data_IF_600714124355
#
_entry.id   IF_600714124355
#
_cell.length_a   1.000
_cell.length_b   1.000
_cell.length_c   1.000
_cell.angle_alpha   90.00
_cell.angle_beta   90.00
_cell.angle_gamma   90.00
#
_symmetry.space_group_name_H-M   'P 1'
#
loop_
_entity.id
_entity.type
_entity.pdbx_description
1 polymer ?
#
# COMPACT_ATOMS: atom_id res chain seq x y z
N UNK A 1 -53.65 -0.91 -85.04
CA UNK A 1 -53.11 -0.18 -84.51
C UNK A 1 -52.39 0.12 -83.37
N UNK A 2 -51.26 0.59 -84.00
CA UNK A 2 -50.75 2.13 -83.36
C UNK A 2 -49.36 1.81 -82.17
N UNK A 3 -48.37 1.54 -82.12
CA UNK A 3 -47.32 2.76 -81.82
C UNK A 3 -47.34 2.19 -80.28
N UNK A 4 -45.62 2.33 -79.98
CA UNK A 4 -44.32 2.73 -79.85
C UNK A 4 -43.26 2.04 -78.36
N UNK A 5 -42.21 1.64 -78.46
CA UNK A 5 -40.79 2.31 -79.04
C UNK A 5 -40.08 2.43 -77.03
N UNK A 6 -39.30 1.84 -77.19
CA UNK A 6 -38.28 2.64 -76.44
C UNK A 6 -37.72 1.67 -74.99
N UNK A 7 -36.32 1.03 -75.03
CA UNK A 7 -35.44 1.47 -74.07
C UNK A 7 -35.29 0.64 -72.31
N UNK A 8 -34.48 0.32 -72.28
CA UNK A 8 -33.01 0.25 -71.21
C UNK A 8 -33.45 -0.63 -70.28
N UNK A 9 -31.98 -1.01 -69.73
CA UNK A 9 -31.40 -0.99 -68.85
C UNK A 9 -31.79 -2.96 -68.04
N UNK A 10 -30.85 -3.47 -68.07
CA UNK A 10 -30.37 -4.47 -66.97
C UNK A 10 -29.95 -4.32 -65.76
N UNK A 11 -30.34 -4.88 -64.96
CA UNK A 11 -29.88 -5.18 -63.19
C UNK A 11 -29.64 -6.39 -62.65
N UNK A 12 -28.51 -7.21 -62.74
CA UNK A 12 -28.10 -8.11 -62.18
C UNK A 12 -28.03 -8.26 -60.63
N UNK A 13 -28.96 -8.88 -60.34
CA UNK A 13 -28.89 -8.95 -58.57
C UNK A 13 -28.04 -10.11 -57.79
N UNK A 14 -26.71 -9.84 -57.34
CA UNK A 14 -26.15 -10.40 -56.80
C UNK A 14 -25.95 -9.54 -55.53
N UNK A 15 -26.36 -9.86 -54.77
CA UNK A 15 -26.37 -9.67 -52.97
C UNK A 15 -25.54 -9.89 -52.34
N UNK A 16 -24.19 -9.43 -52.59
CA UNK A 16 -22.88 -9.91 -51.21
C UNK A 16 -23.87 -10.06 -49.93
N UNK A 17 -22.97 -11.32 -49.48
CA UNK A 17 -23.31 -11.52 -48.05
C UNK A 17 -22.17 -10.73 -47.94
N UNK A 18 -21.89 -9.28 -46.74
CA UNK A 18 -21.45 -8.53 -46.10
C UNK A 18 -21.26 -8.88 -44.61
N UNK A 19 -20.35 -10.34 -44.65
CA UNK A 19 -19.78 -10.93 -43.14
C UNK A 19 -19.33 -8.94 -42.74
N UNK A 20 -20.24 -8.87 -41.22
CA UNK A 20 -19.11 -8.13 -40.56
C UNK A 20 -18.55 -8.19 -39.50
N UNK A 21 -17.05 -8.50 -40.08
CA UNK A 21 -16.23 -9.05 -38.84
C UNK A 21 -16.34 -7.62 -37.94
N UNK A 22 -16.58 -8.10 -36.95
CA UNK A 22 -16.30 -7.12 -35.67
C UNK A 22 -15.16 -7.13 -35.14
N UNK A 23 -14.34 -6.08 -35.60
CA UNK A 23 -12.53 -5.50 -35.24
C UNK A 23 -12.94 -5.75 -33.99
N UNK A 24 -12.65 -7.23 -33.26
CA UNK A 24 -12.31 -6.65 -31.99
C UNK A 24 -11.01 -5.68 -31.66
N UNK A 25 -11.02 -5.14 -31.16
CA UNK A 25 -10.10 -4.28 -31.18
C UNK A 25 -8.62 -4.59 -30.14
N UNK A 26 -8.16 -5.83 -30.20
CA UNK A 26 -7.43 -6.39 -29.94
C UNK A 26 -6.19 -5.57 -29.14
N UNK A 27 -6.14 -5.36 -27.68
CA UNK A 27 -5.53 -4.35 -26.93
C UNK A 27 -3.83 -5.40 -26.50
N UNK A 28 -2.84 -4.60 -27.01
CA UNK A 28 -1.55 -4.62 -27.13
C UNK A 28 -0.97 -5.35 -25.46
N UNK A 29 -0.85 -6.56 -25.24
CA UNK A 29 -0.22 -7.16 -23.82
C UNK A 29 1.03 -6.71 -23.62
N UNK A 30 0.94 -6.63 -22.04
CA UNK A 30 1.88 -5.76 -21.27
C UNK A 30 2.70 -7.01 -20.92
N UNK A 31 4.10 -6.60 -20.99
CA UNK A 31 4.73 -7.73 -19.93
C UNK A 31 5.40 -7.26 -18.58
N UNK A 32 5.08 -8.23 -17.57
CA UNK A 32 4.97 -7.64 -16.41
C UNK A 32 5.94 -8.54 -15.63
N UNK A 33 6.72 -9.54 -16.36
CA UNK A 33 7.36 -10.33 -15.70
C UNK A 33 8.52 -11.50 -16.46
N UNK A 34 9.53 -11.78 -16.31
CA UNK A 34 9.98 -13.03 -17.15
C UNK A 34 11.02 -13.90 -15.76
N UNK A 35 10.72 -15.24 -16.32
CA UNK A 35 11.27 -16.44 -15.11
C UNK A 35 12.08 -17.35 -16.47
N UNK A 36 13.39 -17.05 -16.00
CA UNK A 36 14.41 -17.73 -16.60
C UNK A 36 14.56 -18.94 -15.87
N UNK A 37 14.25 -20.50 -15.79
CA UNK A 37 14.99 -21.65 -15.48
C UNK A 37 15.34 -22.37 -16.69
N UNK A 38 16.42 -22.06 -15.75
CA UNK A 38 18.14 -22.95 -16.93
C UNK A 38 17.74 -21.97 -18.16
N UNK A 39 17.66 -23.21 -19.52
CA UNK A 39 17.54 -22.48 -20.97
C UNK A 39 15.93 -22.34 -21.20
N UNK A 40 14.68 -22.23 -20.53
CA UNK A 40 13.22 -21.90 -20.84
C UNK A 40 13.41 -20.84 -20.09
N UNK A 41 12.73 -19.90 -20.64
CA UNK A 41 11.65 -18.49 -20.33
C UNK A 41 10.52 -18.72 -20.45
N UNK A 42 9.91 -17.80 -19.39
CA UNK A 42 8.38 -17.48 -18.99
C UNK A 42 8.35 -16.46 -18.81
N UNK A 43 7.18 -15.93 -19.57
CA UNK A 43 6.98 -14.28 -19.78
C UNK A 43 5.25 -14.18 -19.07
N UNK A 44 5.36 -13.35 -18.01
CA UNK A 44 4.11 -13.01 -17.06
C UNK A 44 3.21 -11.90 -18.32
N UNK A 45 2.52 -11.93 -19.03
CA UNK A 45 1.75 -11.30 -19.67
C UNK A 45 0.17 -10.55 -19.33
N UNK A 46 -0.11 -9.46 -19.47
CA UNK A 46 -1.39 -8.77 -19.19
C UNK A 46 -2.09 -8.46 -19.98
N UNK A 47 -3.59 -8.33 -20.01
CA UNK A 47 -3.92 -7.31 -20.80
C UNK A 47 -4.39 -5.91 -20.38
N UNK A 48 -3.97 -5.04 -21.52
CA UNK A 48 -4.33 -3.57 -20.80
C UNK A 48 -5.46 -3.09 -19.91
N UNK A 49 -5.39 -2.84 -18.48
CA UNK A 49 -6.29 -2.61 -17.60
C UNK A 49 -6.22 -3.92 -16.45
N UNK A 50 -5.86 -5.14 -16.68
CA UNK A 50 -5.11 -5.90 -15.82
C UNK A 50 -6.19 -7.06 -15.69
N UNK A 51 -7.28 -7.05 -16.81
CA UNK A 51 -8.62 -7.81 -17.12
C UNK A 51 -8.01 -9.55 -16.80
N UNK A 52 -6.94 -9.78 -17.73
CA UNK A 52 -6.89 -11.15 -17.63
C UNK A 52 -5.23 -11.51 -17.60
N UNK A 53 -4.54 -12.04 -16.86
CA UNK A 53 -3.25 -12.46 -16.56
C UNK A 53 -2.62 -14.12 -17.20
N UNK A 54 -1.55 -14.14 -17.84
CA UNK A 54 -1.00 -15.56 -17.51
C UNK A 54 0.33 -15.55 -17.83
N UNK A 55 1.31 -17.18 -17.34
CA UNK A 55 2.57 -17.13 -17.64
C UNK A 55 2.56 -17.70 -18.85
N UNK A 56 3.12 -17.61 -20.22
CA UNK A 56 3.53 -18.14 -21.36
C UNK A 56 4.33 -18.05 -21.85
N UNK A 57 4.76 -19.32 -22.55
CA UNK A 57 5.76 -19.55 -23.73
C UNK A 57 6.41 -18.93 -25.21
N UNK A 58 7.34 -18.80 -25.46
CA UNK A 58 7.48 -18.65 -26.78
C UNK A 58 6.39 -19.76 -27.71
N UNK A 59 6.12 -19.42 -28.64
CA UNK A 59 4.75 -20.18 -29.63
C UNK A 59 3.88 -19.92 -29.09
N UNK A 60 3.71 -19.19 -27.71
CA UNK A 60 2.42 -19.29 -27.40
C UNK A 60 1.50 -18.15 -27.66
N UNK A 61 -0.23 -18.37 -27.52
CA UNK A 61 -1.02 -17.19 -27.90
C UNK A 61 -2.02 -16.56 -26.76
N UNK A 62 -1.38 -15.11 -26.44
CA UNK A 62 -2.15 -14.63 -25.34
C UNK A 62 -2.93 -13.35 -25.21
N UNK A 63 -4.20 -13.19 -25.73
CA UNK A 63 -5.17 -12.54 -26.13
C UNK A 63 -5.43 -11.98 -27.60
N UNK A 64 -4.83 -12.84 -28.13
CA UNK A 64 -5.06 -13.25 -29.84
C UNK A 64 -3.49 -12.66 -30.16
N UNK A 65 -1.99 -12.37 -29.47
CA UNK A 65 -0.59 -12.41 -29.80
C UNK A 65 0.14 -13.38 -29.73
N UNK A 66 0.03 -13.73 -30.78
CA UNK A 66 1.80 -14.86 -30.71
C UNK A 66 2.87 -14.65 -30.22
N UNK A 67 3.46 -14.74 -28.99
CA UNK A 67 4.54 -14.82 -29.12
C UNK A 67 5.54 -15.33 -29.81
N UNK A 68 6.37 -14.93 -30.20
CA UNK A 68 7.30 -15.21 -31.46
C UNK A 68 9.06 -15.30 -30.87
N UNK A 69 9.63 -14.33 -30.11
CA UNK A 69 11.34 -14.04 -30.21
C UNK A 69 11.15 -13.11 -28.79
N UNK A 70 12.00 -13.89 -28.46
CA UNK A 70 12.85 -12.92 -26.91
C UNK A 70 14.21 -12.57 -27.22
N UNK A 71 14.38 -11.04 -26.73
CA UNK A 71 15.12 -10.10 -27.20
C UNK A 71 15.92 -9.92 -25.47
N UNK A 72 16.47 -10.95 -25.37
CA UNK A 72 17.61 -10.54 -24.12
C UNK A 72 18.41 -9.76 -23.77
N UNK A 73 19.03 -8.81 -25.18
CA UNK A 73 19.92 -7.57 -24.92
C UNK A 73 18.64 -6.34 -24.46
N UNK A 74 17.24 -6.14 -24.85
CA UNK A 74 16.62 -5.46 -24.22
C UNK A 74 15.14 -5.66 -23.30
N UNK A 75 15.40 -7.36 -23.17
CA UNK A 75 13.98 -7.71 -22.37
C UNK A 75 12.67 -7.43 -22.66
N UNK A 76 12.77 -7.72 -24.06
CA UNK A 76 11.54 -7.38 -24.90
C UNK A 76 11.30 -8.55 -25.64
N UNK A 77 9.98 -8.49 -25.55
CA UNK A 77 9.25 -10.02 -26.16
C UNK A 77 8.12 -9.23 -27.43
N UNK A 78 9.02 -10.36 -28.92
CA UNK A 78 7.91 -9.78 -30.00
C UNK A 78 6.56 -10.46 -30.28
N UNK A 79 5.66 -9.39 -30.22
CA UNK A 79 4.53 -10.70 -30.64
C UNK A 79 3.94 -10.16 -31.84
N UNK A 80 3.13 -11.43 -32.64
CA UNK A 80 2.45 -10.91 -33.80
C UNK A 80 1.30 -11.72 -33.61
N UNK A 81 0.31 -10.31 -34.49
CA UNK A 81 -1.20 -10.94 -34.68
C UNK A 81 -1.87 -10.50 -35.93
N UNK A 82 -1.98 -11.52 -36.48
CA UNK A 82 -2.82 -11.40 -38.09
C UNK A 82 -1.50 -10.44 -39.10
N UNK A 83 -1.34 -9.25 -39.04
CA UNK A 83 -0.41 -8.90 -39.83
C UNK A 83 0.39 -7.20 -38.73
N UNK A 84 0.16 -7.50 -37.98
CA UNK A 84 0.76 -6.78 -37.25
C UNK A 84 1.81 -7.19 -36.21
N UNK A 85 3.05 -6.47 -35.70
CA UNK A 85 3.91 -7.58 -34.96
C UNK A 85 4.57 -5.98 -33.97
N UNK A 86 4.79 -6.31 -32.76
CA UNK A 86 5.00 -5.57 -31.66
C UNK A 86 6.28 -5.77 -30.93
N UNK A 87 6.88 -5.01 -30.57
CA UNK A 87 7.75 -5.28 -29.78
C UNK A 87 7.18 -4.89 -27.98
N UNK A 88 7.28 -5.64 -27.22
CA UNK A 88 6.68 -5.38 -25.65
C UNK A 88 8.14 -5.26 -24.90
N UNK A 89 8.23 -4.09 -24.16
CA UNK A 89 9.40 -4.72 -23.64
C UNK A 89 9.22 -4.85 -22.04
N UNK A 90 9.93 -5.55 -21.44
CA UNK A 90 9.70 -5.43 -19.77
C UNK A 90 9.53 -4.80 -19.74
N UNK A 91 8.40 -4.18 -18.97
CA UNK A 91 7.67 -3.11 -17.91
C UNK A 91 8.23 -3.68 -16.69
N UNK A 92 9.55 -3.52 -16.08
CA UNK A 92 9.99 -2.70 -14.68
C UNK A 92 8.46 -2.40 -14.15
N UNK A 93 8.32 -2.73 -12.76
CA UNK A 93 7.56 -2.06 -12.07
C UNK A 93 8.17 -0.72 -11.54
N UNK A 94 8.51 0.30 -12.84
CA UNK A 94 8.18 1.52 -12.67
C UNK A 94 7.09 2.16 -13.26
N UNK A 95 6.24 3.02 -12.78
CA UNK A 95 5.09 3.72 -13.17
C UNK A 95 5.64 4.47 -14.51
N UNK A 96 4.42 4.30 -15.47
CA UNK A 96 4.26 4.41 -16.94
C UNK A 96 5.41 5.43 -17.33
N UNK A 97 5.74 5.31 -18.35
CA UNK A 97 6.65 5.94 -19.16
C UNK A 97 5.64 6.90 -19.88
N UNK A 98 4.76 7.55 -19.59
CA UNK A 98 3.52 8.61 -20.13
C UNK A 98 3.08 9.71 -19.16
N UNK A 99 4.24 9.98 -18.43
CA UNK A 99 4.51 11.47 -17.79
C UNK A 99 5.77 11.38 -16.31
N UNK A 100 7.14 11.93 -17.45
CA UNK A 100 8.50 11.97 -16.66
C UNK A 100 8.05 13.10 -15.02
N UNK A 101 7.20 13.56 -14.86
CA UNK A 101 7.29 14.36 -14.16
C UNK A 101 6.56 13.88 -12.82
N UNK A 102 5.94 12.54 -12.55
CA UNK A 102 5.42 12.57 -11.61
C UNK A 102 6.26 11.33 -10.11
N UNK A 103 7.05 10.87 -10.98
CA UNK A 103 8.07 9.70 -10.14
C UNK A 103 9.20 10.39 -8.76
N UNK A 104 9.34 11.35 -9.59
CA UNK A 104 10.22 12.86 -8.38
C UNK A 104 8.81 13.91 -7.87
N UNK A 105 8.22 14.05 -7.91
CA UNK A 105 7.41 14.94 -7.68
C UNK A 105 7.14 14.79 -6.00
N UNK A 106 6.96 15.11 -5.15
CA UNK A 106 6.37 15.34 -4.00
C UNK A 106 5.06 15.18 -4.31
N UNK A 107 4.22 14.08 -2.95
CA UNK A 107 3.34 13.65 -2.77
C UNK A 107 2.69 14.87 -2.40
N UNK A 108 1.36 15.13 -2.68
CA UNK A 108 0.28 16.13 -2.31
C UNK A 108 0.05 16.13 -0.74
N UNK A 109 -0.16 17.10 -0.25
CA UNK A 109 -0.92 16.60 1.21
C UNK A 109 -2.21 16.21 1.61
N UNK A 110 -2.86 16.57 0.40
CA UNK A 110 -4.55 15.77 0.13
C UNK A 110 -4.36 14.63 -0.55
N UNK A 111 -3.24 13.83 -1.48
CA UNK A 111 -2.98 12.51 -1.50
C UNK A 111 -2.86 11.83 -0.05
N UNK A 112 -1.77 12.22 0.82
CA UNK A 112 -1.22 11.88 2.54
C UNK A 112 -1.74 11.68 3.16
N UNK A 113 -3.29 12.97 2.84
CA UNK A 113 -4.76 13.07 4.05
C UNK A 113 -4.96 11.75 3.83
N UNK A 114 -5.66 11.26 2.09
CA UNK A 114 -6.27 10.39 2.19
C UNK A 114 -5.78 8.95 2.38
N UNK A 115 -4.31 8.92 2.38
CA UNK A 115 -3.47 7.69 2.47
C UNK A 115 -4.16 7.76 4.19
N UNK A 116 -3.86 8.55 5.12
CA UNK A 116 -3.76 8.36 6.42
C UNK A 116 -5.72 8.10 7.42
N UNK A 117 -6.01 8.51 6.15
CA UNK A 117 -7.95 7.63 6.69
C UNK A 117 -7.77 6.26 6.06
N UNK A 118 -7.21 5.58 4.97
CA UNK A 118 -6.93 4.57 5.44
C UNK A 118 -6.22 3.36 6.32
N UNK A 119 -5.11 4.36 6.74
CA UNK A 119 -4.12 3.91 7.75
C UNK A 119 -4.89 3.82 9.00
N UNK A 120 -6.35 4.41 8.89
CA UNK A 120 -6.91 4.01 10.56
C UNK A 120 -6.26 5.70 11.11
N UNK A 121 -6.01 6.57 10.87
CA UNK A 121 -5.27 7.70 11.43
C UNK A 121 -5.97 7.84 13.02
N UNK A 122 -6.88 8.28 12.84
CA UNK A 122 -7.80 8.74 13.93
C UNK A 122 -7.75 8.06 14.91
N UNK A 123 -8.10 6.18 14.98
CA UNK A 123 -8.54 5.66 15.64
C UNK A 123 -6.97 5.86 16.41
N UNK A 124 -5.73 5.55 15.94
CA UNK A 124 -4.50 5.21 16.05
C UNK A 124 -3.73 6.52 16.93
N UNK A 125 -4.09 7.83 16.53
CA UNK A 125 -3.91 8.85 17.07
C UNK A 125 -4.76 9.04 18.86
N UNK A 126 -6.01 9.00 18.40
CA UNK A 126 -6.65 8.86 19.64
C UNK A 126 -6.22 7.96 20.51
N UNK A 127 -6.21 7.07 20.63
CA UNK A 127 -5.15 5.88 21.32
C UNK A 127 -4.04 6.51 22.28
N UNK A 128 -2.78 7.11 21.20
CA UNK A 128 -2.43 7.43 21.69
C UNK A 128 -2.45 8.75 22.72
N UNK A 129 -3.14 9.76 22.44
CA UNK A 129 -3.65 10.80 23.00
C UNK A 129 -4.35 10.62 24.44
N UNK A 130 -5.08 9.44 24.48
CA UNK A 130 -6.10 8.68 25.47
C UNK A 130 -4.43 8.22 26.60
N UNK A 131 -4.01 7.54 26.27
CA UNK A 131 -2.67 6.77 26.87
C UNK A 131 -1.87 7.57 27.44
N UNK A 132 -1.42 9.35 26.41
CA UNK A 132 -0.42 10.28 27.15
C UNK A 132 -1.12 10.76 27.80
N UNK A 133 -2.22 11.31 27.68
CA UNK A 133 -3.40 11.89 29.16
C UNK A 133 -3.26 10.83 30.01
N UNK A 134 -3.39 9.80 30.33
CA UNK A 134 -3.53 8.96 31.86
C UNK A 134 -2.09 9.36 32.18
N UNK A 135 -1.07 8.87 31.61
CA UNK A 135 0.32 8.93 31.75
C UNK A 135 0.61 10.51 32.86
N UNK A 136 0.17 11.47 31.85
CA UNK A 136 0.30 12.81 32.07
C UNK A 136 -0.09 12.98 33.51
N UNK A 137 -1.36 13.17 33.72
CA UNK A 137 -2.56 13.01 34.95
C UNK A 137 -2.46 11.96 35.85
N UNK A 138 -1.31 10.59 35.60
CA UNK A 138 -0.90 9.76 36.80
C UNK A 138 0.28 10.86 37.39
N UNK A 139 1.17 10.83 36.08
CA UNK A 139 2.73 12.06 36.80
C UNK A 139 1.82 13.02 37.65
N UNK A 140 1.43 14.13 37.28
CA UNK A 140 0.53 15.38 37.66
C UNK A 140 -0.10 15.30 39.08
N UNK A 141 -0.63 13.40 39.31
CA UNK A 141 -1.00 13.32 40.77
C UNK A 141 -0.31 13.15 41.43
N UNK A 142 0.91 12.01 41.02
CA UNK A 142 1.75 12.37 41.56
C UNK A 142 2.37 13.29 42.49
N UNK A 143 2.95 14.38 41.62
CA UNK A 143 3.76 15.50 41.72
C UNK A 143 3.10 15.94 42.59
N UNK A 144 1.78 16.56 42.63
CA UNK A 144 0.89 17.26 43.34
C UNK A 144 0.37 16.96 44.61
N UNK A 145 0.47 15.81 45.06
CA UNK A 145 -0.41 15.24 46.15
C UNK A 145 0.07 15.56 47.54
N UNK A 146 0.88 16.13 47.48
CA UNK A 146 1.12 16.85 48.66
C UNK A 146 0.68 17.82 49.14
N UNK A 147 0.42 18.94 48.23
CA UNK A 147 -0.06 20.25 47.93
C UNK A 147 -1.65 19.92 48.06
N UNK A 148 -2.15 18.70 47.28
CA UNK A 148 -3.90 18.49 47.43
C UNK A 148 -4.35 18.35 48.83
N UNK A 149 -3.32 17.46 49.32
CA UNK A 149 -3.57 17.16 50.58
C UNK A 149 -3.35 17.72 51.73
N UNK A 150 -2.54 19.41 51.99
CA UNK A 150 -2.04 20.19 52.12
C UNK A 150 -3.46 21.57 52.19
N UNK A 151 -4.41 21.39 50.52
CA UNK A 151 -5.43 21.68 50.31
C UNK A 151 -6.44 21.39 50.73
N UNK A 152 -6.59 20.10 51.66
CA UNK A 152 -8.05 19.83 52.15
C UNK A 152 -8.93 18.72 51.12
N UNK A 153 -8.49 19.20 49.73
CA UNK A 153 -9.27 18.62 48.85
C UNK A 153 -9.58 16.94 48.65
N UNK A 154 -10.41 16.54 48.22
CA UNK A 154 -11.42 15.15 48.69
C UNK A 154 -11.17 14.31 47.16
N UNK A 155 -10.61 13.25 47.12
CA UNK A 155 -10.53 12.64 45.88
C UNK A 155 -11.03 12.82 44.57
N UNK A 156 -12.42 12.98 44.55
CA UNK A 156 -13.31 13.22 43.85
C UNK A 156 -13.32 14.62 43.10
N UNK A 157 -12.72 15.87 43.95
CA UNK A 157 -12.23 16.86 43.80
C UNK A 157 -11.18 17.22 42.79
N UNK A 158 -10.51 16.26 43.47
CA UNK A 158 -8.60 15.69 42.69
C UNK A 158 -8.94 15.18 41.46
N UNK A 159 -9.63 14.00 41.40
CA UNK A 159 -9.82 13.62 39.81
C UNK A 159 -10.87 14.67 38.55
N UNK A 160 -11.36 15.55 39.30
CA UNK A 160 -11.89 16.50 38.27
C UNK A 160 -11.38 17.07 37.97
N UNK A 161 -10.36 17.91 38.90
CA UNK A 161 -9.35 18.57 38.49
C UNK A 161 -8.18 18.18 37.49
N UNK A 162 -7.68 17.24 37.97
CA UNK A 162 -6.71 16.58 36.93
C UNK A 162 -7.45 16.27 35.44
N UNK A 163 -8.75 15.49 35.57
CA UNK A 163 -9.51 15.54 34.33
C UNK A 163 -9.26 16.52 33.68
N UNK A 164 -9.87 17.81 33.99
CA UNK A 164 -9.60 19.09 33.31
C UNK A 164 -8.23 19.59 32.87
N UNK A 165 -7.63 19.62 34.02
CA UNK A 165 -6.17 19.11 33.40
C UNK A 165 -6.00 18.56 32.44
N UNK A 166 -6.27 17.56 32.33
CA UNK A 166 -5.46 16.27 31.34
C UNK A 166 -6.28 16.65 30.27
N UNK A 167 -7.64 17.16 29.52
CA UNK A 167 -8.13 17.33 28.67
C UNK A 167 -8.13 18.78 27.93
N UNK A 168 -7.56 20.12 29.33
CA UNK A 168 -6.57 21.09 28.50
C UNK A 168 -5.50 20.99 28.20
N UNK A 169 -4.40 19.83 28.39
CA UNK A 169 -3.21 19.82 27.49
C UNK A 169 -3.15 18.93 26.63
N UNK A 170 -3.95 18.55 26.09
CA UNK A 170 -4.26 17.28 25.09
C UNK A 170 -5.36 17.78 24.01
N UNK A 171 -5.66 18.93 24.42
CA UNK A 171 -6.82 19.86 23.46
C UNK A 171 -6.25 20.41 22.05
N UNK A 172 -5.06 20.74 22.09
CA UNK A 172 -4.35 20.89 20.66
C UNK A 172 -3.68 19.92 19.82
N UNK A 173 -3.46 18.52 20.87
CA UNK A 173 -2.81 17.56 20.10
C UNK A 173 -4.20 16.73 19.54
N UNK A 174 -5.46 16.92 19.59
CA UNK A 174 -6.91 16.36 19.18
C UNK A 174 -6.94 17.23 18.16
N UNK A 175 -6.59 18.32 17.87
CA UNK A 175 -6.77 19.42 16.94
C UNK A 175 -6.92 18.58 15.27
N UNK A 176 -7.22 18.80 14.49
CA UNK A 176 -7.56 18.67 13.05
C UNK A 176 -6.17 19.14 12.55
N UNK A 177 -5.69 20.30 13.12
CA UNK A 177 -4.21 20.77 12.65
C UNK A 177 -3.26 19.43 12.98
N UNK A 178 -3.23 18.32 14.03
CA UNK A 178 -2.20 17.54 13.77
C UNK A 178 -2.47 16.70 12.50
N UNK A 179 -3.59 16.24 12.43
CA UNK A 179 -3.84 15.29 11.05
C UNK A 179 -3.02 15.78 9.82
N UNK A 180 -2.96 17.10 9.95
CA UNK A 180 -3.09 17.80 8.47
C UNK A 180 -1.04 18.03 8.55
N UNK A 181 -0.66 18.33 9.33
CA UNK A 181 0.77 18.73 9.95
C UNK A 181 1.57 16.96 9.79
N UNK A 182 0.34 15.38 9.99
CA UNK A 182 1.06 14.27 9.69
C UNK A 182 1.10 14.23 8.16
N UNK A 183 -0.02 14.45 7.60
CA UNK A 183 -0.27 14.82 6.23
C UNK A 183 0.73 15.51 5.57
N UNK A 184 1.48 16.60 6.05
CA UNK A 184 2.27 16.99 5.34
C UNK A 184 3.48 16.83 6.21
N UNK A 185 3.75 15.86 6.59
CA UNK A 185 5.47 15.05 6.79
C UNK A 185 5.43 14.21 5.66
N UNK A 186 3.97 13.52 5.82
CA UNK A 186 4.02 12.23 4.82
C UNK A 186 4.15 13.13 3.03
N UNK A 187 3.49 13.87 2.84
CA UNK A 187 3.55 14.69 1.59
C UNK A 187 5.37 14.92 1.46
N UNK A 188 6.13 15.52 2.31
CA UNK A 188 7.53 16.00 2.42
C UNK A 188 8.70 14.82 1.90
N UNK A 189 8.01 13.94 2.91
CA UNK A 189 8.88 12.53 3.19
C UNK A 189 8.43 11.59 1.90
N UNK A 190 7.43 11.32 1.64
CA UNK A 190 7.44 10.16 -0.04
C UNK A 190 6.85 11.49 -1.10
N UNK A 191 8.07 10.48 -2.36
CA UNK A 191 7.18 10.72 -3.46
C UNK A 191 5.81 10.33 -3.70
N UNK A 192 5.28 11.28 -4.84
CA UNK A 192 3.98 10.55 -5.02
C UNK A 192 3.31 9.24 -5.63
N UNK A 193 4.80 8.65 -5.90
CA UNK A 193 4.12 7.37 -6.42
C UNK A 193 4.72 6.50 -5.32
N UNK A 194 5.23 6.50 -4.23
CA UNK A 194 5.67 5.83 -3.36
C UNK A 194 4.17 5.65 -2.66
N UNK A 195 4.30 6.93 -2.33
CA UNK A 195 2.50 7.42 -1.41
C UNK A 195 1.02 6.23 -2.05
N UNK A 196 1.04 6.77 -3.44
CA UNK A 196 0.31 6.00 -4.12
C UNK A 196 0.15 4.17 -3.98
N UNK A 197 1.54 4.03 -4.22
CA UNK A 197 1.80 2.33 -4.04
C UNK A 197 1.26 1.82 -2.58
N UNK A 198 1.73 2.85 -1.60
CA UNK A 198 1.16 2.15 -0.09
C UNK A 198 -0.30 2.83 -0.13
N UNK A 199 -1.03 3.57 -0.71
CA UNK A 199 -2.40 3.81 -0.47
C UNK A 199 -3.14 2.42 -1.67
N UNK A 200 -2.55 1.89 -2.65
CA UNK A 200 -3.00 0.73 -3.21
C UNK A 200 -2.80 -0.58 -2.65
N UNK A 201 -2.01 -0.88 -2.00
CA UNK A 201 -1.92 -1.85 -1.25
C UNK A 201 -3.08 -1.73 -0.06
N UNK A 202 -3.17 -0.27 1.00
CA UNK A 202 -3.96 -0.35 1.72
C UNK A 202 -5.22 -0.40 1.48
N UNK A 203 -5.66 -0.40 0.31
CA UNK A 203 -7.40 -0.40 -0.45
C UNK A 203 -7.27 -1.93 -0.94
N UNK A 204 -6.55 -3.09 -0.69
CA UNK A 204 -6.99 -4.22 -0.45
C UNK A 204 -7.20 -5.08 -0.08
N UNK A 205 -7.97 -6.07 0.23
CA UNK A 205 -8.02 -6.71 1.50
C UNK A 205 -7.34 -7.32 2.70
N UNK A 206 -6.08 -7.36 1.58
CA UNK A 206 -4.54 -8.10 2.30
C UNK A 206 -4.42 -6.88 3.30
N UNK A 207 -4.48 -5.67 2.66
CA UNK A 207 -3.98 -4.51 3.28
C UNK A 207 -4.88 -4.15 4.51
N UNK A 208 -6.11 -4.12 4.54
CA UNK A 208 -6.88 -3.66 5.56
C UNK A 208 -6.93 -5.12 6.78
N UNK A 209 -6.54 -6.04 6.17
CA UNK A 209 -6.14 -7.27 7.12
C UNK A 209 -5.19 -7.11 8.30
N UNK A 210 -4.12 -6.65 7.12
CA UNK A 210 -2.37 -6.31 7.40
C UNK A 210 -3.00 -4.84 8.98
N UNK A 211 -3.62 -3.92 8.84
CA UNK A 211 -3.99 -2.88 9.93
C UNK A 211 -4.37 -3.18 10.91
N UNK A 212 -5.77 -4.03 10.75
CA UNK A 212 -6.31 -4.82 11.67
C UNK A 212 -5.95 -5.91 12.65
N UNK A 213 -4.73 -6.43 12.06
CA UNK A 213 -4.28 -7.87 12.26
C UNK A 213 -2.78 -7.28 13.57
N UNK A 214 -2.23 -6.09 13.00
CA UNK A 214 -1.13 -6.13 13.85
C UNK A 214 -0.95 -5.30 14.90
N UNK A 215 -2.09 -5.05 15.52
CA UNK A 215 -2.44 -5.01 17.64
C UNK A 215 -2.05 -6.31 17.85
N UNK A 216 -3.04 -7.19 17.19
CA UNK A 216 -2.88 -8.67 17.73
C UNK A 216 -1.69 -9.32 17.80
N UNK A 217 -0.96 -8.72 16.69
CA UNK A 217 0.48 -10.06 16.11
C UNK A 217 1.03 -8.89 17.39
N UNK A 218 1.36 -7.55 17.43
CA UNK A 218 1.79 -6.98 19.21
C UNK A 218 1.60 -7.93 19.96
N UNK A 219 0.38 -7.76 20.21
CA UNK A 219 0.10 -8.56 21.67
C UNK A 219 0.39 -10.11 21.88
N UNK A 220 0.49 -10.52 20.86
CA UNK A 220 1.17 -12.28 20.78
C UNK A 220 2.63 -12.48 21.06
N UNK A 221 3.07 -11.27 20.24
CA UNK A 221 4.43 -11.14 20.38
C UNK A 221 4.97 -11.11 21.81
N UNK A 222 4.31 -9.99 22.56
CA UNK A 222 4.62 -9.61 24.56
C UNK A 222 4.22 -10.98 24.78
N UNK A 223 3.13 -12.09 24.66
CA UNK A 223 3.02 -12.95 25.47
C UNK A 223 4.21 -14.30 25.36
N UNK A 224 4.70 -13.75 24.09
CA UNK A 224 6.39 -14.65 23.61
C UNK A 224 6.96 -14.09 24.47
N UNK A 225 7.40 -13.20 24.25
CA UNK A 225 8.85 -12.35 24.68
C UNK A 225 8.64 -12.06 26.36
N UNK A 226 7.78 -12.65 27.32
CA UNK A 226 7.63 -12.22 28.69
C UNK A 226 8.21 -14.05 29.23
N UNK A 227 7.70 -15.10 29.13
CA UNK A 227 8.49 -16.51 29.42
C UNK A 227 9.82 -16.15 29.07
N UNK A 228 10.33 -15.82 27.75
CA UNK A 228 11.64 -16.23 27.38
C UNK A 228 12.70 -15.21 28.39
N UNK A 229 12.11 -13.53 28.78
CA UNK A 229 12.81 -12.59 29.64
C UNK A 229 12.70 -13.44 30.81
N UNK A 230 11.64 -14.53 31.44
CA UNK A 230 11.73 -14.94 32.29
C UNK A 230 12.82 -16.23 32.62
N UNK A 231 13.48 -16.77 31.85
CA UNK A 231 13.92 -17.89 31.65
C UNK A 231 15.17 -17.32 31.60
N UNK A 232 15.79 -16.31 31.43
CA UNK A 232 17.06 -15.35 30.96
C UNK A 232 17.50 -14.65 32.87
N UNK A 233 16.05 -14.72 33.32
CA UNK A 233 16.69 -14.09 35.03
C UNK A 233 17.20 -14.43 35.49
N UNK A 234 17.44 -15.78 35.99
CA UNK A 234 18.50 -16.32 36.77
C UNK A 234 19.78 -16.61 36.33
N UNK A 235 20.26 -16.11 35.08
CA UNK A 235 21.38 -15.97 34.72
C UNK A 235 21.68 -14.42 34.37
N UNK A 236 20.86 -13.52 34.59
CA UNK A 236 20.95 -12.15 35.15
C UNK A 236 21.25 -12.20 36.34
N UNK A 237 20.51 -12.69 37.69
CA UNK A 237 21.22 -12.92 38.76
C UNK A 237 22.24 -13.40 39.10
N UNK A 238 22.71 -14.24 38.75
CA UNK A 238 24.30 -14.86 38.73
C UNK A 238 24.83 -14.09 38.26
N UNK A 239 24.70 -13.48 37.13
CA UNK A 239 25.75 -11.52 36.61
C UNK A 239 25.65 -10.87 37.92
N UNK A 240 25.01 -10.42 38.15
CA UNK A 240 25.08 -9.84 39.54
C UNK A 240 25.34 -10.04 40.11
N UNK A 241 25.57 -11.03 41.00
CA UNK A 241 25.97 -11.84 42.15
C UNK A 241 27.45 -11.54 42.32
N UNK A 242 27.94 -12.28 41.18
CA UNK A 242 29.51 -12.77 40.50
C UNK A 242 29.96 -10.87 40.53
N UNK A 243 29.13 -9.98 39.93
CA UNK A 243 29.62 -8.99 39.85
C UNK A 243 30.15 -7.94 41.42
N UNK A 244 29.32 -8.42 41.94
CA UNK A 244 29.27 -7.96 43.61
C UNK A 244 30.41 -8.31 43.92
N UNK A 245 30.54 -9.72 44.03
CA UNK A 245 31.72 -10.53 44.59
C UNK A 245 33.35 -10.18 43.96
N UNK A 246 33.33 -10.00 42.90
CA UNK A 246 34.58 -9.15 42.13
C UNK A 246 35.00 -8.15 42.81
N UNK A 247 33.77 -7.14 43.08
CA UNK A 247 34.36 -5.66 43.26
C UNK A 247 34.61 -6.04 44.99
N UNK A 248 33.77 -7.01 45.75
CA UNK A 248 34.31 -7.03 47.31
C UNK A 248 35.62 -7.68 47.33
N UNK A 249 36.39 -8.65 46.45
CA UNK A 249 37.72 -8.96 46.48
C UNK A 249 38.64 -8.46 46.18
N UNK A 250 38.21 -6.96 45.17
CA UNK A 250 39.09 -5.72 44.88
C UNK A 250 39.31 -4.76 45.74
N UNK A 251 38.61 -4.82 46.81
CA UNK A 251 39.24 -4.08 48.05
C UNK A 251 40.14 -4.74 48.97
#
# INVERSE_FOLDING_TARGET
MITSLRLALTTLLALLATATYAAETTLLPELRGILATGKAHRFALVTPGGDQSRWCSLGDTFAGWKLEEFRAGTDSLVLSQSSQRAIVALRTATTAEGETASATAKATVAEADALLGQMQFDAMWDAIVVEQKKGMVTALRQQTAADFKRAGLRPEEIDTLLGRMGDLLVADLQSDAMRQDFARIYAEVYTKDELAGVAAFHATAAGEAWNRKQPEVQQRLMQVLMPRVMQGMPAAQKLATDYVRERASAK
#
